data_IF_954156904062
#
_entry.id   IF_954156904062
#
_cell.length_a   1.000
_cell.length_b   1.000
_cell.length_c   1.000
_cell.angle_alpha   90.00
_cell.angle_beta   90.00
_cell.angle_gamma   90.00
#
_symmetry.space_group_name_H-M   'P 1'
#
loop_
_entity.id
_entity.type
_entity.pdbx_description
1 polymer ?
#
# COMPACT_ATOMS: atom_id res chain seq x y z
N UNK A 1 -9.61 -0.94 -64.99
CA UNK A 1 -8.49 -0.95 -64.19
C UNK A 1 -8.44 0.34 -63.11
N UNK A 2 -8.64 1.42 -63.66
CA UNK A 2 -8.78 2.59 -62.82
C UNK A 2 -9.34 2.38 -61.80
N UNK A 3 -10.73 1.77 -62.17
CA UNK A 3 -11.96 1.99 -60.82
C UNK A 3 -12.07 0.93 -59.64
N UNK A 4 -10.83 -0.02 -60.03
CA UNK A 4 -10.16 -0.69 -58.64
C UNK A 4 -8.85 -0.14 -58.09
N UNK A 5 -8.37 0.57 -58.90
CA UNK A 5 -7.28 1.46 -57.85
C UNK A 5 -7.33 2.28 -57.10
N UNK A 6 -8.52 2.96 -57.46
CA UNK A 6 -9.45 4.38 -57.20
C UNK A 6 -10.25 3.60 -55.95
N UNK A 7 -10.85 2.09 -55.52
CA UNK A 7 -11.54 1.04 -54.52
C UNK A 7 -10.44 1.37 -53.45
N UNK A 8 -9.59 0.53 -54.24
CA UNK A 8 -8.04 0.35 -53.00
C UNK A 8 -7.38 1.78 -52.55
N UNK A 9 -7.21 2.42 -53.17
CA UNK A 9 -6.68 3.96 -52.49
C UNK A 9 -7.78 4.50 -51.14
N UNK A 10 -8.48 4.20 -51.40
CA UNK A 10 -10.00 4.97 -50.96
C UNK A 10 -9.71 3.83 -49.21
N UNK A 11 -9.59 2.52 -49.43
CA UNK A 11 -9.66 1.74 -48.36
C UNK A 11 -8.55 1.70 -47.87
N UNK A 12 -7.33 1.73 -48.20
CA UNK A 12 -6.08 2.27 -47.47
C UNK A 12 -6.03 3.67 -46.59
N UNK A 13 -6.78 4.58 -47.60
CA UNK A 13 -6.93 5.78 -46.73
C UNK A 13 -7.86 5.70 -45.81
N UNK A 14 -9.40 4.99 -45.43
CA UNK A 14 -9.99 5.04 -44.80
C UNK A 14 -9.13 4.06 -43.21
N UNK A 15 -8.53 2.68 -43.34
CA UNK A 15 -7.98 2.24 -42.63
C UNK A 15 -6.46 2.92 -41.83
N UNK A 16 -5.82 3.78 -42.70
CA UNK A 16 -5.09 4.38 -42.27
C UNK A 16 -5.74 5.92 -40.99
N UNK A 17 -6.49 5.77 -41.34
CA UNK A 17 -7.54 6.92 -40.76
C UNK A 17 -8.05 6.28 -39.29
N UNK A 18 -8.43 5.27 -39.38
CA UNK A 18 -9.05 4.46 -38.21
C UNK A 18 -7.87 4.32 -36.93
N UNK A 19 -6.32 3.74 -37.93
CA UNK A 19 -5.40 3.60 -36.90
C UNK A 19 -5.10 4.78 -36.05
N UNK A 20 -4.92 5.68 -37.12
CA UNK A 20 -4.69 7.18 -36.17
C UNK A 20 -5.72 7.20 -35.18
N UNK A 21 -7.26 7.24 -35.62
CA UNK A 21 -8.37 6.80 -34.51
C UNK A 21 -7.56 6.96 -33.44
N UNK A 22 -7.89 5.20 -33.08
CA UNK A 22 -6.95 4.02 -32.03
C UNK A 22 -5.99 4.65 -31.25
N UNK A 23 -5.08 5.06 -32.36
CA UNK A 23 -3.71 5.24 -31.73
C UNK A 23 -3.82 7.11 -30.66
N UNK A 24 -4.70 7.97 -31.03
CA UNK A 24 -4.85 9.19 -30.34
C UNK A 24 -5.94 8.35 -29.40
N UNK A 25 -6.77 7.77 -29.46
CA UNK A 25 -7.95 7.35 -28.44
C UNK A 25 -6.82 6.93 -27.40
N UNK A 26 -5.80 5.51 -27.58
CA UNK A 26 -4.81 5.81 -26.76
C UNK A 26 -3.85 6.30 -26.21
N UNK A 27 -3.58 7.51 -26.18
CA UNK A 27 -2.58 8.06 -26.11
C UNK A 27 -3.32 9.42 -24.86
N UNK A 28 -4.77 9.34 -25.28
CA UNK A 28 -5.60 10.55 -24.76
C UNK A 28 -5.60 9.83 -23.21
N UNK A 29 -6.21 8.91 -23.27
CA UNK A 29 -6.33 7.80 -22.00
C UNK A 29 -5.08 7.54 -21.16
N UNK A 30 -3.88 7.43 -21.68
CA UNK A 30 -2.64 7.10 -20.93
C UNK A 30 -2.19 8.77 -20.57
N UNK A 31 -2.31 9.48 -21.46
CA UNK A 31 -2.64 11.07 -20.62
C UNK A 31 -3.46 11.25 -19.57
N UNK A 32 -4.65 11.26 -19.72
CA UNK A 32 -5.65 11.52 -18.31
C UNK A 32 -4.82 9.81 -17.11
N UNK A 33 -4.67 9.17 -17.75
CA UNK A 33 -4.45 8.43 -16.38
C UNK A 33 -2.75 8.74 -15.89
N UNK A 34 -2.05 9.28 -16.61
CA UNK A 34 -1.01 9.89 -15.89
C UNK A 34 -1.22 10.97 -14.98
N UNK A 35 -1.82 11.83 -15.69
CA UNK A 35 -2.42 13.18 -15.05
C UNK A 35 -2.83 12.88 -13.57
N UNK A 36 -3.98 12.02 -13.75
CA UNK A 36 -4.64 11.36 -12.51
C UNK A 36 -3.70 10.95 -11.29
N UNK A 37 -2.60 10.30 -11.94
CA UNK A 37 -1.66 9.95 -10.85
C UNK A 37 -1.19 11.08 -10.25
N UNK A 38 -0.76 11.69 -11.05
CA UNK A 38 -0.15 13.28 -10.83
C UNK A 38 -0.25 13.90 -9.89
N UNK A 39 -1.67 13.36 -9.85
CA UNK A 39 -2.80 14.39 -8.41
C UNK A 39 -2.27 13.69 -7.16
N UNK A 40 -2.81 12.05 -7.45
CA UNK A 40 -2.38 10.86 -6.42
C UNK A 40 -1.32 11.63 -5.87
N UNK A 41 -0.24 11.72 -6.62
CA UNK A 41 1.36 11.41 -5.85
C UNK A 41 1.21 13.03 -5.29
N UNK A 42 0.97 14.47 -5.68
CA UNK A 42 0.62 15.38 -5.05
C UNK A 42 -0.04 15.44 -4.09
N UNK A 43 -1.27 14.73 -3.78
CA UNK A 43 -2.12 14.39 -2.45
C UNK A 43 -1.11 13.78 -1.29
N UNK A 44 -0.42 12.81 -1.96
CA UNK A 44 0.21 11.77 -1.14
C UNK A 44 1.80 12.44 -0.55
N UNK A 45 2.53 13.54 -1.53
CA UNK A 45 3.35 14.56 -0.78
C UNK A 45 2.32 15.23 0.44
N UNK A 46 1.58 15.79 -0.19
CA UNK A 46 1.10 16.60 0.83
C UNK A 46 1.01 16.45 2.07
N UNK A 47 0.51 15.11 2.64
CA UNK A 47 0.15 13.91 3.69
C UNK A 47 1.89 14.35 4.65
N UNK A 48 3.08 13.83 3.82
CA UNK A 48 4.46 14.66 3.98
C UNK A 48 4.64 15.70 4.67
N UNK A 49 4.34 16.35 3.79
CA UNK A 49 4.76 18.06 3.71
C UNK A 49 4.12 18.21 5.46
N UNK A 50 2.93 17.95 5.39
CA UNK A 50 2.03 18.01 6.52
C UNK A 50 2.92 17.53 7.80
N UNK A 51 3.00 16.61 7.84
CA UNK A 51 4.20 16.07 8.93
C UNK A 51 5.50 16.72 8.93
N UNK A 52 5.96 16.78 8.21
CA UNK A 52 7.50 17.83 8.13
C UNK A 52 6.78 18.77 8.74
N UNK A 53 6.23 19.57 8.58
CA UNK A 53 5.82 21.01 9.00
C UNK A 53 5.58 20.79 10.80
N UNK A 54 5.22 19.60 11.01
CA UNK A 54 4.63 19.46 12.50
C UNK A 54 5.90 19.06 13.41
N UNK A 55 6.82 18.36 12.91
CA UNK A 55 8.22 17.93 13.19
C UNK A 55 9.12 18.81 13.32
N UNK A 56 9.16 19.76 12.32
CA UNK A 56 10.03 20.58 12.12
C UNK A 56 9.18 22.48 13.11
N UNK A 57 8.67 22.05 13.76
CA UNK A 57 8.18 22.84 15.27
C UNK A 57 7.96 21.91 16.74
N UNK A 58 9.53 21.68 16.78
CA UNK A 58 10.01 20.47 18.13
C UNK A 58 8.73 21.03 19.34
N UNK A 59 8.60 22.46 19.66
CA UNK A 59 7.99 22.97 21.26
C UNK A 59 6.57 22.98 21.23
N UNK A 60 5.88 22.51 19.52
CA UNK A 60 4.39 22.40 19.62
C UNK A 60 4.10 20.94 20.04
N UNK A 61 5.02 20.37 19.91
CA UNK A 61 4.62 18.58 20.20
C UNK A 61 4.48 18.35 21.20
N UNK A 62 3.60 17.80 22.01
CA UNK A 62 2.86 17.39 23.74
C UNK A 62 4.11 16.61 24.05
N UNK A 63 4.58 16.44 25.51
CA UNK A 63 5.66 15.50 26.45
C UNK A 63 6.70 16.47 26.51
N UNK A 64 7.50 15.63 27.17
CA UNK A 64 8.53 16.15 27.37
C UNK A 64 9.39 15.64 26.01
N UNK A 65 10.46 15.75 26.24
CA UNK A 65 11.22 15.26 25.21
C UNK A 65 11.96 13.80 25.32
N UNK A 66 11.80 13.18 26.41
CA UNK A 66 11.25 11.95 26.11
C UNK A 66 10.08 11.21 26.07
N UNK A 67 9.04 12.02 25.57
CA UNK A 67 7.83 11.26 25.83
C UNK A 67 7.24 12.22 24.20
N UNK A 68 7.67 12.94 23.61
CA UNK A 68 7.38 13.32 22.43
C UNK A 68 7.21 12.75 21.37
N UNK A 69 7.74 11.11 21.40
CA UNK A 69 7.80 10.25 20.29
C UNK A 69 6.27 9.49 20.08
N UNK A 70 5.93 9.59 21.41
CA UNK A 70 4.34 9.35 21.33
C UNK A 70 3.28 9.86 20.50
N UNK A 71 3.31 11.28 20.63
CA UNK A 71 2.48 12.59 19.73
C UNK A 71 2.87 12.18 18.17
N UNK A 72 4.32 12.32 17.92
CA UNK A 72 5.19 11.57 16.96
C UNK A 72 4.75 10.74 16.06
N UNK A 73 4.34 9.18 16.47
CA UNK A 73 3.91 7.73 16.61
C UNK A 73 2.68 8.30 15.34
N UNK A 74 1.81 8.80 16.33
CA UNK A 74 0.05 9.35 16.06
C UNK A 74 0.37 9.97 14.65
N UNK A 75 1.35 10.64 14.51
CA UNK A 75 0.62 11.67 12.89
C UNK A 75 1.45 10.45 12.04
N UNK A 76 3.12 10.28 12.45
CA UNK A 76 3.15 9.41 11.42
C UNK A 76 2.40 8.21 11.26
N UNK A 77 1.31 7.56 11.97
CA UNK A 77 0.57 6.64 11.26
C UNK A 77 -0.35 7.36 10.58
N UNK A 78 -1.07 8.32 10.59
CA UNK A 78 -2.02 9.01 10.27
C UNK A 78 -1.57 9.46 8.63
N UNK A 79 -0.66 9.93 8.58
CA UNK A 79 -0.02 10.55 7.38
C UNK A 79 0.91 9.59 6.55
N UNK A 80 1.43 8.40 7.03
CA UNK A 80 1.76 7.79 6.50
C UNK A 80 0.78 6.98 5.60
N UNK A 81 -0.25 6.34 6.09
CA UNK A 81 -1.08 5.95 5.93
C UNK A 81 -2.06 6.03 4.66
N UNK A 82 -2.38 7.78 5.17
CA UNK A 82 -3.18 8.45 3.97
C UNK A 82 -2.53 8.60 2.79
N UNK A 83 -0.88 8.96 3.26
CA UNK A 83 -0.21 9.05 2.06
C UNK A 83 -0.08 8.05 1.04
N UNK A 84 -0.03 6.29 1.39
CA UNK A 84 -0.09 5.09 0.90
C UNK A 84 -1.46 5.24 -0.32
N UNK A 85 -2.18 5.84 0.75
CA UNK A 85 -3.73 5.71 0.25
C UNK A 85 -3.92 6.30 -0.99
N UNK A 86 -3.92 7.95 -0.65
CA UNK A 86 -3.89 8.79 -2.08
C UNK A 86 -3.06 8.18 -2.80
N UNK A 87 -1.97 7.78 -2.89
CA UNK A 87 -0.89 7.56 -3.85
C UNK A 87 -1.79 6.53 -5.15
N UNK A 88 -2.26 5.65 -4.18
CA UNK A 88 -3.18 5.18 -5.22
C UNK A 88 -4.44 4.53 -5.57
N UNK A 89 -4.76 6.21 -5.47
CA UNK A 89 -6.33 7.02 -5.86
C UNK A 89 -7.40 6.32 -4.97
N UNK A 90 -6.62 5.95 -3.62
CA UNK A 90 -7.78 5.47 -2.34
C UNK A 90 -8.22 7.10 -1.94
N UNK A 91 -9.11 7.16 -0.86
CA UNK A 91 -9.49 8.07 -0.15
C UNK A 91 -8.59 7.93 1.72
N UNK A 92 -8.19 9.46 1.51
CA UNK A 92 -7.80 8.89 2.94
C UNK A 92 -8.77 8.02 4.21
N UNK A 93 -7.93 7.30 5.14
CA UNK A 93 -9.33 7.11 6.35
C UNK A 93 -8.41 7.41 7.21
N UNK A 94 -7.31 7.92 7.73
CA UNK A 94 -6.77 7.99 8.95
C UNK A 94 -7.43 9.26 8.92
N UNK A 95 -7.83 9.71 10.61
CA UNK A 95 -8.10 11.82 10.65
C UNK A 95 -8.20 11.87 11.92
N UNK A 96 -7.44 13.24 12.69
CA UNK A 96 -7.69 13.45 13.90
C UNK A 96 -8.72 14.26 14.41
N UNK A 97 -9.63 14.56 13.15
CA UNK A 97 -11.22 15.28 13.17
C UNK A 97 -12.05 14.33 14.18
N UNK A 98 -12.69 15.24 15.09
CA UNK A 98 -13.67 14.68 15.89
C UNK A 98 -12.96 14.30 16.93
N UNK A 99 -11.94 14.08 17.11
CA UNK A 99 -10.60 13.87 18.46
C UNK A 99 -10.66 14.81 19.52
N UNK A 100 -11.26 14.52 20.87
CA UNK A 100 -11.45 15.69 21.34
C UNK A 100 -9.54 15.61 22.20
N UNK A 101 -9.24 16.52 22.96
CA UNK A 101 -7.95 16.42 23.67
C UNK A 101 -7.74 15.70 24.62
N UNK A 102 -8.79 14.62 26.00
CA UNK A 102 -9.45 14.01 26.55
C UNK A 102 -10.18 12.49 26.23
N UNK A 103 -10.14 12.95 24.71
CA UNK A 103 -11.16 11.46 24.42
C UNK A 103 -10.20 10.19 24.78
N UNK A 104 -10.80 9.28 24.44
CA UNK A 104 -9.95 7.71 24.47
C UNK A 104 -9.39 7.32 23.90
N UNK A 105 -9.09 8.11 22.41
CA UNK A 105 -8.98 7.62 20.98
C UNK A 105 -7.85 8.73 20.78
N UNK A 106 -6.98 8.37 20.22
CA UNK A 106 -5.76 8.84 19.59
C UNK A 106 -5.85 9.58 18.16
N UNK A 107 -6.54 9.01 17.62
CA UNK A 107 -7.10 9.25 16.08
C UNK A 107 -8.24 7.98 15.58
N UNK A 108 -8.94 8.32 14.67
CA UNK A 108 -9.92 7.60 13.77
C UNK A 108 -9.25 7.10 12.62
N UNK A 109 -9.63 5.55 12.35
CA UNK A 109 -9.31 5.07 11.10
C UNK A 109 -10.77 4.49 10.86
N UNK A 110 -10.81 4.66 9.53
CA UNK A 110 -12.29 4.49 9.07
C UNK A 110 -13.34 4.72 9.91
N UNK A 111 -13.31 5.55 10.82
CA UNK A 111 -14.37 6.10 11.90
C UNK A 111 -14.61 4.76 13.30
N UNK A 112 -13.66 4.02 13.24
CA UNK A 112 -13.20 3.26 14.30
C UNK A 112 -12.04 3.95 15.26
N UNK A 113 -12.27 4.14 16.44
CA UNK A 113 -11.69 5.13 17.75
C UNK A 113 -9.92 3.75 17.44
N UNK A 114 -8.74 4.41 17.86
CA UNK A 114 -7.40 3.85 17.54
C UNK A 114 -7.00 4.79 18.29
N UNK A 115 -6.44 3.86 19.68
CA UNK A 115 -5.28 4.38 20.81
C UNK A 115 -3.84 3.98 20.60
N UNK A 116 -2.78 4.88 20.19
CA UNK A 116 -1.39 4.58 20.05
C UNK A 116 -0.55 4.39 21.49
N UNK A 117 0.45 2.77 21.19
CA UNK A 117 0.88 3.03 22.86
C UNK A 117 2.60 2.75 22.17
N UNK A 118 3.50 3.47 22.14
CA UNK A 118 4.71 3.52 21.67
C UNK A 118 5.42 3.39 23.42
N UNK A 119 5.33 2.47 23.79
CA UNK A 119 6.65 3.20 24.85
C UNK A 119 7.74 1.53 24.48
N UNK A 120 8.95 2.13 25.59
CA UNK A 120 9.98 1.15 25.24
C UNK A 120 9.49 0.02 25.49
N UNK A 121 9.86 -0.85 24.82
CA UNK A 121 9.31 -2.65 25.10
C UNK A 121 8.41 -2.95 25.06
N UNK A 122 8.21 -4.36 24.29
CA UNK A 122 7.09 -5.08 24.16
C UNK A 122 6.24 -5.19 25.53
N UNK A 123 6.85 -5.40 26.70
CA UNK A 123 6.55 -5.32 28.41
C UNK A 123 5.91 -3.86 28.37
N UNK A 124 6.36 -2.70 28.01
CA UNK A 124 6.21 -1.48 28.73
C UNK A 124 5.01 -1.11 27.81
N UNK A 125 4.75 -1.55 26.34
CA UNK A 125 3.69 -1.28 25.20
C UNK A 125 2.62 -1.89 26.05
N UNK A 126 2.43 -3.37 26.16
CA UNK A 126 1.47 -3.92 26.05
C UNK A 126 1.12 -3.35 27.64
N UNK A 127 1.52 -3.39 28.57
CA UNK A 127 1.18 -2.73 30.49
C UNK A 127 0.42 -1.14 29.80
N UNK A 128 0.87 -0.66 28.77
CA UNK A 128 0.52 0.83 28.84
C UNK A 128 -1.04 0.27 27.71
N UNK A 129 -1.35 -0.40 26.95
CA UNK A 129 -2.63 -1.15 27.07
C UNK A 129 -3.80 -1.31 27.87
N UNK A 130 -3.30 -2.28 28.87
CA UNK A 130 -3.48 -2.98 30.18
C UNK A 130 -4.00 -1.63 31.01
N UNK A 131 -3.19 -0.56 31.25
CA UNK A 131 -3.21 0.64 32.14
C UNK A 131 -4.59 1.58 31.46
N UNK A 132 -4.59 1.51 30.03
CA UNK A 132 -5.34 2.49 29.27
C UNK A 132 -6.78 1.42 29.63
N UNK A 133 -7.01 0.29 29.15
CA UNK A 133 -8.23 -0.48 29.54
C UNK A 133 -8.68 -0.27 30.36
N UNK A 134 -8.32 -0.05 31.67
CA UNK A 134 -8.09 0.14 33.04
C UNK A 134 -9.12 1.58 33.18
N UNK A 135 -8.42 2.66 32.86
CA UNK A 135 -9.35 3.58 32.25
C UNK A 135 -10.33 3.67 31.92
N UNK A 136 -10.55 2.99 30.68
CA UNK A 136 -11.27 3.06 29.64
C UNK A 136 -11.86 1.77 29.74
N UNK A 137 -12.88 1.25 30.81
CA UNK A 137 -13.14 -0.33 30.34
C UNK A 137 -14.06 -0.58 29.18
N UNK A 138 -14.71 0.15 28.58
CA UNK A 138 -15.74 -0.15 27.54
C UNK A 138 -14.60 0.19 26.29
N UNK A 139 -13.86 0.69 26.11
CA UNK A 139 -12.83 1.00 24.84
C UNK A 139 -13.18 -0.12 23.88
N UNK A 140 -12.39 -1.03 24.02
CA UNK A 140 -12.83 -2.64 22.67
C UNK A 140 -13.94 -2.96 22.82
N UNK A 141 -14.74 -2.80 23.42
CA UNK A 141 -16.54 -3.19 23.31
C UNK A 141 -17.62 -2.04 22.27
N UNK A 142 -16.85 -0.89 22.64
CA UNK A 142 -16.98 0.31 21.59
C UNK A 142 -16.32 0.04 20.19
N UNK A 143 -15.49 -0.96 19.92
CA UNK A 143 -15.18 -0.88 18.63
C UNK A 143 -13.34 -0.28 18.68
N UNK A 144 -13.16 0.29 19.66
CA UNK A 144 -11.83 0.65 19.96
C UNK A 144 -10.71 -0.61 20.08
N UNK A 145 -9.08 -0.10 19.20
CA UNK A 145 -8.23 -1.17 18.57
C UNK A 145 -7.28 -0.53 19.15
N UNK A 146 -5.70 -1.19 18.84
CA UNK A 146 -4.72 -0.57 19.70
C UNK A 146 -3.80 -0.36 18.33
N UNK A 147 -3.02 0.53 18.17
CA UNK A 147 -1.83 0.99 17.21
C UNK A 147 -0.12 0.57 18.11
N UNK A 148 0.51 -0.42 18.07
CA UNK A 148 1.48 -0.39 18.56
C UNK A 148 3.13 -0.35 17.75
N UNK A 149 3.99 0.41 17.85
CA UNK A 149 5.38 -0.09 17.33
C UNK A 149 5.38 -1.53 16.24
N UNK A 150 5.48 -1.60 15.01
CA UNK A 150 5.83 -2.73 14.46
C UNK A 150 6.89 -3.49 15.28
N UNK A 151 8.17 -3.12 14.77
CA UNK A 151 8.59 -4.48 15.71
C UNK A 151 8.27 -4.95 16.96
N UNK A 152 7.94 -4.44 18.09
CA UNK A 152 7.21 -4.75 19.21
C UNK A 152 5.87 -5.48 18.84
N UNK A 153 5.27 -5.12 17.68
CA UNK A 153 4.21 -6.03 17.82
C UNK A 153 4.75 -7.63 17.09
N UNK A 154 5.44 -7.73 16.22
CA UNK A 154 6.13 -8.70 15.92
C UNK A 154 6.83 -9.74 16.84
N UNK A 155 7.49 -8.71 17.87
CA UNK A 155 7.74 -9.70 19.50
C UNK A 155 6.35 -10.27 20.04
N UNK A 156 5.52 -9.18 20.52
CA UNK A 156 4.32 -9.73 21.05
C UNK A 156 3.78 -11.16 20.39
N UNK A 157 3.66 -11.03 19.17
CA UNK A 157 3.00 -12.17 18.36
C UNK A 157 3.84 -13.46 18.27
N UNK A 158 5.42 -13.14 18.21
CA UNK A 158 6.54 -14.24 18.74
C UNK A 158 5.90 -14.79 19.88
N UNK A 159 6.45 -13.94 20.91
CA UNK A 159 5.84 -14.65 22.15
C UNK A 159 4.45 -15.45 22.43
N UNK A 160 3.87 -14.71 21.62
CA UNK A 160 1.93 -15.31 21.79
C UNK A 160 2.13 -16.49 21.19
N UNK A 161 2.21 -16.81 20.11
CA UNK A 161 2.53 -17.96 19.44
C UNK A 161 3.57 -18.86 20.01
N UNK A 162 4.92 -18.79 20.22
CA UNK A 162 5.07 -19.55 21.12
C UNK A 162 5.21 -20.07 22.35
N UNK A 163 4.60 -19.90 23.69
CA UNK A 163 3.72 -19.48 24.28
C UNK A 163 2.84 -20.89 24.23
N UNK A 164 1.89 -20.71 23.48
CA UNK A 164 0.88 -21.85 22.88
C UNK A 164 1.38 -23.03 22.33
N UNK A 165 2.18 -22.64 22.07
CA UNK A 165 3.13 -24.15 21.07
C UNK A 165 4.20 -24.87 21.84
N UNK A 166 5.39 -24.02 22.06
CA UNK A 166 6.30 -24.44 22.43
C UNK A 166 6.96 -23.29 23.58
N UNK A 167 6.03 -23.71 24.68
CA UNK A 167 6.29 -22.46 26.33
C UNK A 167 7.70 -23.15 27.17
N UNK A 168 8.32 -24.01 26.31
CA UNK A 168 9.84 -24.20 27.03
C UNK A 168 10.62 -23.51 26.77
N UNK A 169 10.36 -23.15 25.60
CA UNK A 169 10.79 -21.91 24.45
C UNK A 169 11.23 -20.68 25.19
N UNK A 170 10.06 -20.36 26.04
CA UNK A 170 10.10 -18.58 26.58
C UNK A 170 10.86 -18.28 27.44
N UNK A 171 11.71 -17.29 27.50
CA UNK A 171 12.41 -16.93 28.49
C UNK A 171 11.54 -16.57 29.58
N UNK A 172 12.21 -16.57 31.03
CA UNK A 172 11.40 -15.97 32.17
C UNK A 172 10.56 -14.60 32.38
N UNK A 173 10.66 -13.97 31.53
CA UNK A 173 10.44 -12.59 31.21
C UNK A 173 9.19 -12.76 30.20
N UNK A 174 9.67 -13.26 29.45
CA UNK A 174 8.70 -13.21 27.96
C UNK A 174 7.26 -14.65 28.72
N UNK A 175 7.30 -15.79 29.36
CA UNK A 175 6.73 -16.32 29.86
C UNK A 175 5.71 -15.69 30.55
N UNK A 176 6.55 -14.83 31.38
CA UNK A 176 5.58 -13.65 32.37
C UNK A 176 5.12 -13.24 31.62
N UNK A 177 5.00 -12.25 30.44
CA UNK A 177 4.32 -11.61 29.43
C UNK A 177 3.26 -12.72 28.68
N UNK A 178 3.47 -13.64 28.52
CA UNK A 178 2.81 -14.22 27.36
C UNK A 178 1.49 -14.50 28.56
N UNK A 179 1.91 -15.49 30.08
CA UNK A 179 0.92 -15.27 31.12
C UNK A 179 -0.07 -14.25 31.30
N UNK A 180 0.44 -13.07 31.30
CA UNK A 180 -0.23 -11.61 30.87
C UNK A 180 -1.63 -11.16 29.96
N UNK A 181 -0.69 -11.90 29.14
CA UNK A 181 -1.31 -11.67 27.27
C UNK A 181 -2.78 -12.88 27.87
N UNK A 182 -2.89 -13.83 28.39
CA UNK A 182 -3.80 -14.98 28.19
C UNK A 182 -4.64 -14.49 29.02
N UNK A 183 -4.31 -14.06 30.73
CA UNK A 183 -5.32 -13.33 31.37
C UNK A 183 -5.71 -12.44 31.10
N UNK A 184 -4.97 -11.70 30.32
CA UNK A 184 -5.97 -10.41 29.76
C UNK A 184 -7.00 -10.58 28.57
N UNK A 185 -6.29 -11.35 27.84
CA UNK A 185 -7.75 -11.54 26.85
C UNK A 185 -8.94 -12.65 27.25
N UNK A 186 -8.78 -12.92 27.75
CA UNK A 186 -9.94 -14.12 29.35
C UNK A 186 -10.66 -12.97 29.58
N UNK A 187 -10.20 -12.25 30.51
CA UNK A 187 -10.55 -10.87 31.04
C UNK A 187 -11.66 -9.85 29.92
N UNK A 188 -10.97 -9.85 28.81
CA UNK A 188 -11.74 -8.91 27.77
C UNK A 188 -12.66 -9.95 26.85
N UNK A 189 -12.63 -11.08 27.05
CA UNK A 189 -13.18 -12.37 25.87
C UNK A 189 -12.97 -11.78 24.66
N UNK A 190 -11.66 -11.20 23.81
CA UNK A 190 -11.90 -10.60 23.10
C UNK A 190 -9.60 -11.58 22.64
N UNK A 191 -9.50 -11.99 21.23
CA UNK A 191 -8.01 -12.16 21.18
C UNK A 191 -7.13 -10.84 21.02
N UNK A 192 -5.79 -10.88 21.80
CA UNK A 192 -5.06 -10.06 21.45
C UNK A 192 -4.82 -9.29 19.51
N UNK A 193 -4.66 -10.12 18.99
CA UNK A 193 -4.28 -10.07 17.02
C UNK A 193 -5.93 -9.49 16.75
N UNK A 194 -6.72 -8.79 17.45
CA UNK A 194 -7.84 -8.75 16.98
C UNK A 194 -8.00 -7.39 17.29
N UNK A 195 -7.47 -6.83 18.30
CA UNK A 195 -7.69 -5.49 18.69
C UNK A 195 -6.51 -4.50 19.08
N UNK A 196 -5.25 -5.45 19.06
CA UNK A 196 -3.70 -4.99 18.83
C UNK A 196 -3.12 -5.12 17.35
N UNK A 197 -2.69 -3.94 16.50
CA UNK A 197 -2.64 -3.72 15.41
C UNK A 197 -0.95 -3.46 15.16
N UNK A 198 -0.02 -3.70 14.16
CA UNK A 198 1.05 -2.80 13.82
C UNK A 198 0.86 -1.74 13.42
N UNK A 199 2.02 -0.46 13.32
CA UNK A 199 1.96 0.42 12.53
C UNK A 199 2.90 0.01 11.59
N UNK A 200 3.15 1.48 10.60
CA UNK A 200 3.96 1.28 9.61
C UNK A 200 5.49 1.08 10.02
N UNK A 201 5.96 1.62 11.02
CA UNK A 201 7.22 2.16 11.92
C UNK A 201 7.72 1.00 13.12
N UNK A 202 8.64 1.38 13.40
CA UNK A 202 8.94 0.97 14.74
C UNK A 202 9.20 1.87 15.93
N UNK A 203 9.48 1.19 16.91
CA UNK A 203 9.61 2.21 18.03
C UNK A 203 10.58 3.50 17.94
N UNK A 204 12.03 3.02 17.42
CA UNK A 204 12.81 3.99 17.07
C UNK A 204 12.43 4.96 15.70
N UNK A 205 11.42 4.59 15.28
CA UNK A 205 11.66 5.47 14.29
C UNK A 205 10.90 6.65 14.40
N UNK A 206 10.15 6.65 15.29
CA UNK A 206 9.46 7.99 15.93
C UNK A 206 10.10 8.72 16.86
N UNK A 207 11.61 8.30 17.12
CA UNK A 207 12.72 9.10 17.88
C UNK A 207 13.00 10.59 17.44
N UNK A 208 12.96 11.66 18.04
CA UNK A 208 12.97 12.74 17.97
C UNK A 208 14.60 12.78 16.66
N UNK A 209 15.47 12.20 17.57
CA UNK A 209 16.69 12.10 16.51
C UNK A 209 16.44 11.39 14.91
N UNK A 210 15.63 10.42 15.11
CA UNK A 210 15.44 9.60 13.80
C UNK A 210 14.59 9.83 13.01
N UNK A 211 13.15 10.87 13.26
CA UNK A 211 12.19 10.75 12.72
C UNK A 211 12.19 11.18 11.34
N UNK A 212 13.03 12.72 11.20
CA UNK A 212 13.64 13.20 10.09
C UNK A 212 13.70 11.86 9.03
N UNK A 213 14.46 10.94 8.99
CA UNK A 213 15.20 9.91 8.44
C UNK A 213 14.09 9.30 7.97
N UNK A 214 13.01 9.14 8.80
CA UNK A 214 12.20 8.17 8.50
C UNK A 214 10.95 8.67 7.42
N UNK A 215 11.00 10.11 7.40
CA UNK A 215 10.52 10.71 6.80
C UNK A 215 10.82 10.74 5.21
N UNK A 216 12.08 10.87 5.33
CA UNK A 216 12.80 10.66 4.37
C UNK A 216 12.94 9.86 3.12
N UNK A 217 12.80 8.60 4.14
CA UNK A 217 12.73 7.07 3.65
C UNK A 217 11.66 6.87 3.09
N UNK A 218 10.48 7.22 3.91
CA UNK A 218 8.88 7.41 3.40
C UNK A 218 8.93 8.00 1.90
N UNK A 219 9.46 9.30 1.53
CA UNK A 219 9.18 10.15 0.75
C UNK A 219 9.87 9.15 -0.39
N UNK A 220 11.13 8.72 0.02
CA UNK A 220 11.43 8.04 -1.20
C UNK A 220 10.88 6.83 -1.60
N UNK A 221 10.08 6.24 -1.22
CA UNK A 221 9.46 4.62 -1.30
C UNK A 221 8.23 5.55 -1.90
N UNK A 222 7.65 6.66 -1.65
CA UNK A 222 6.24 7.23 -2.47
C UNK A 222 6.89 7.44 -3.77
N UNK A 223 8.07 7.94 -3.93
CA UNK A 223 8.03 8.48 -5.24
C UNK A 223 8.41 7.02 -6.19
N UNK A 224 9.30 5.83 -5.41
CA UNK A 224 9.41 4.81 -6.67
C UNK A 224 8.55 3.96 -6.52
N UNK A 225 7.54 4.47 -6.00
CA UNK A 225 6.21 3.43 -5.80
C UNK A 225 5.08 4.20 -6.75
N UNK A 226 5.51 5.63 -7.27
CA UNK A 226 4.55 6.45 -8.28
C UNK A 226 5.33 6.24 -9.60
N UNK A 227 6.64 6.19 -9.51
CA UNK A 227 7.32 6.09 -10.76
C UNK A 227 6.81 4.51 -10.97
N UNK A 228 6.96 3.52 -10.34
CA UNK A 228 6.36 1.88 -10.86
C UNK A 228 5.23 2.18 -11.13
N UNK A 229 3.88 3.04 -10.98
CA UNK A 229 2.95 3.05 -11.60
C UNK A 229 2.86 3.50 -12.87
N UNK A 230 3.62 4.73 -12.86
CA UNK A 230 3.83 5.25 -14.14
C UNK A 230 3.67 4.46 -15.30
N UNK A 231 5.07 3.75 -14.96
CA UNK A 231 5.35 2.78 -15.96
C UNK A 231 4.30 1.93 -16.14
N UNK A 232 3.81 1.23 -15.47
CA UNK A 232 2.92 0.62 -15.40
C UNK A 232 1.34 0.86 -16.43
N UNK A 233 1.07 2.20 -16.33
CA UNK A 233 0.17 3.48 -17.39
C UNK A 233 0.79 2.91 -18.56
N UNK A 234 1.94 3.45 -18.80
CA UNK A 234 2.88 3.36 -20.12
C UNK A 234 3.04 1.92 -21.02
N UNK A 235 3.07 1.24 -19.96
CA UNK A 235 3.52 -0.57 -20.88
C UNK A 235 1.83 -0.74 -20.83
N UNK A 236 0.80 0.04 -19.74
CA UNK A 236 -0.61 -0.52 -20.39
C UNK A 236 -0.99 -0.47 -21.67
N UNK A 237 -0.58 0.83 -22.77
CA UNK A 237 -1.01 2.00 -23.67
C UNK A 237 0.25 1.61 -24.77
N UNK A 238 1.00 0.38 -24.12
CA UNK A 238 2.20 0.30 -25.11
C UNK A 238 0.99 -0.16 -26.87
N UNK A 239 1.55 -0.57 -28.26
CA UNK A 239 0.96 -1.13 -28.97
C UNK A 239 0.70 -2.59 -28.97
N UNK A 240 -0.43 -3.13 -28.66
CA UNK A 240 -0.46 -4.69 -29.00
C UNK A 240 0.28 -5.21 -30.48
N UNK A 241 0.20 -6.50 -30.25
CA UNK A 241 1.18 -7.21 -31.79
C UNK A 241 -0.42 -7.88 -32.06
N UNK A 242 -1.11 -7.90 -31.66
CA UNK A 242 -2.38 -7.84 -32.82
C UNK A 242 -2.92 -6.45 -32.93
N UNK A 243 -2.89 -5.23 -32.46
CA UNK A 243 -3.49 -4.39 -33.21
C UNK A 243 -2.51 -4.22 -34.59
N UNK A 244 -1.24 -4.05 -34.34
CA UNK A 244 -0.52 -4.09 -35.12
C UNK A 244 -0.67 -5.56 -36.56
N UNK A 245 -0.94 -6.61 -36.47
CA UNK A 245 -1.54 -7.58 -37.53
C UNK A 245 -2.56 -7.22 -37.73
N UNK A 246 -3.83 -6.40 -36.86
CA UNK A 246 -4.84 -6.46 -37.56
C UNK A 246 -4.60 -4.58 -38.49
N UNK A 247 -4.02 -3.86 -38.41
CA UNK A 247 -3.93 -3.16 -39.21
C UNK A 247 -3.36 -3.27 -40.70
N UNK A 248 -1.88 -4.27 -40.27
CA UNK A 248 -1.31 -5.31 -41.72
C UNK A 248 -2.30 -5.96 -42.35
N UNK A 249 -3.31 -7.00 -42.17
CA UNK A 249 -4.22 -7.19 -42.55
C UNK A 249 -5.06 -6.36 -43.37
N UNK A 250 -5.64 -5.82 -42.90
CA UNK A 250 -6.47 -4.47 -43.57
C UNK A 250 -5.66 -3.96 -44.40
N UNK A 251 -4.27 -3.18 -44.12
CA UNK A 251 -3.99 -2.77 -45.20
C UNK A 251 -3.19 -3.52 -46.43
N UNK A 252 -3.48 -4.95 -46.39
CA UNK A 252 -3.01 -6.03 -46.91
C UNK A 252 -4.50 -6.05 -48.01
N UNK A 253 -5.93 -6.08 -47.86
CA UNK A 253 -6.63 -5.64 -48.49
C UNK A 253 -7.18 -7.24 -48.62
N UNK A 254 -6.31 -8.17 -47.95
CA UNK A 254 -6.96 -9.91 -48.18
C UNK A 254 -8.09 -9.97 -47.01
N UNK A 255 -9.11 -10.45 -47.80
CA UNK A 255 -10.14 -11.24 -47.02
C UNK A 255 -9.47 -12.49 -46.14
N UNK A 256 -8.46 -13.37 -46.42
CA UNK A 256 -7.90 -14.13 -46.03
C UNK A 256 -6.44 -13.66 -44.93
N UNK A 257 -6.14 -12.45 -45.07
CA UNK A 257 -5.11 -12.34 -44.12
C UNK A 257 -5.07 -12.52 -42.42
N UNK A 258 -6.50 -12.09 -42.25
CA UNK A 258 -6.67 -11.64 -41.12
C UNK A 258 -6.82 -13.46 -40.33
N UNK A 259 -6.73 -14.51 -41.09
CA UNK A 259 -7.20 -15.66 -40.31
C UNK A 259 -5.92 -16.29 -40.52
N UNK A 260 -4.41 -15.80 -41.21
CA UNK A 260 -3.62 -16.10 -41.47
C UNK A 260 -2.84 -15.41 -40.21
N UNK A 261 -2.81 -14.11 -40.19
CA UNK A 261 -2.07 -13.04 -39.27
C UNK A 261 -2.74 -14.00 -37.30
N UNK A 262 -4.37 -14.13 -37.40
CA UNK A 262 -4.50 -14.95 -36.24
C UNK A 262 -3.66 -16.12 -36.03
N UNK A 263 -3.69 -17.13 -36.92
CA UNK A 263 -2.89 -18.31 -36.29
C UNK A 263 -1.55 -18.44 -36.04
N UNK A 264 -0.63 -17.40 -36.83
CA UNK A 264 0.65 -16.97 -36.73
C UNK A 264 1.00 -16.22 -35.23
N UNK A 265 -0.18 -15.39 -34.66
CA UNK A 265 -0.40 -14.79 -33.32
C UNK A 265 -0.38 -15.95 -32.35
N UNK A 266 -1.64 -16.95 -32.48
CA UNK A 266 -1.69 -18.29 -31.65
C UNK A 266 -0.82 -18.94 -31.59
N UNK A 267 0.47 -19.44 -32.57
CA UNK A 267 1.16 -20.34 -32.96
C UNK A 267 2.30 -19.80 -31.92
N UNK A 268 2.27 -17.96 -32.27
CA UNK A 268 3.42 -17.65 -31.35
C UNK A 268 3.35 -17.81 -30.18
N UNK A 269 2.12 -17.08 -29.43
CA UNK A 269 1.87 -17.55 -28.18
C UNK A 269 1.68 -18.83 -27.09
N UNK A 270 1.64 -19.75 -28.03
CA UNK A 270 1.84 -21.00 -27.84
C UNK A 270 3.00 -21.51 -27.34
N UNK A 271 4.26 -20.86 -28.40
CA UNK A 271 5.44 -21.19 -27.83
C UNK A 271 5.83 -20.38 -27.14
N UNK A 272 5.70 -18.89 -26.94
CA UNK A 272 6.00 -18.47 -25.44
C UNK A 272 5.49 -19.15 -24.32
N UNK A 273 4.67 -19.90 -24.34
CA UNK A 273 3.66 -20.71 -23.53
C UNK A 273 4.41 -21.45 -22.89
N UNK A 274 5.11 -22.55 -23.83
CA UNK A 274 5.71 -23.31 -23.60
C UNK A 274 7.05 -23.35 -23.01
N UNK A 275 7.63 -22.29 -23.87
CA UNK A 275 9.13 -21.46 -23.14
C UNK A 275 8.96 -20.83 -21.35
N UNK A 276 8.21 -20.13 -21.22
CA UNK A 276 8.48 -20.11 -20.07
C UNK A 276 7.90 -21.13 -19.00
N UNK A 277 6.98 -22.17 -19.41
CA UNK A 277 7.03 -23.65 -18.84
C UNK A 277 8.04 -24.25 -18.61
N UNK A 278 8.98 -24.37 -19.78
CA UNK A 278 10.22 -25.04 -19.40
C UNK A 278 10.90 -23.86 -18.14
N UNK A 279 11.15 -22.90 -18.52
CA UNK A 279 11.50 -22.01 -17.40
C UNK A 279 11.22 -22.08 -15.92
N UNK A 280 9.67 -22.50 -15.92
CA UNK A 280 9.49 -22.70 -14.39
C UNK A 280 9.52 -23.99 -13.59
N UNK A 281 9.59 -24.96 -14.82
CA UNK A 281 10.53 -26.42 -14.42
C UNK A 281 11.73 -26.20 -14.08
N UNK A 282 12.40 -25.54 -15.13
CA UNK A 282 14.02 -25.85 -14.70
C UNK A 282 14.22 -24.61 -13.68
N UNK A 283 13.81 -23.83 -12.94
CA UNK A 283 14.10 -23.53 -11.79
C UNK A 283 13.56 -24.17 -10.26
N UNK A 284 12.63 -25.30 -10.84
CA UNK A 284 12.48 -26.04 -9.88
C UNK A 284 13.62 -27.57 -9.37
N UNK A 285 14.06 -27.77 -10.46
CA UNK A 285 15.13 -28.84 -10.20
C UNK A 285 16.30 -28.16 -10.11
N UNK A 286 16.65 -26.71 -9.44
CA UNK A 286 18.06 -26.01 -8.80
C UNK A 286 17.52 -26.21 -6.91
#
# INVERSE_FOLDING_TARGET
MRLIHVLKNNQEQATAAWIDHLKNLRIEDMIQQLARQDKNFENALQQLNEFKIFIGDPEHILGSYLTKHGEIAEHVQVRFCNADKLLVGKAANHTFEGVGRTAMEDYLRNGKMIQSKFYNGVKGTFNAIVTHLKSYPYFIKKGGSYDIPRDQYESLIDIYNRGQTARSSLSRSEETLFKHMIAWENEQDVKICDVVHPTQVDYKDVQLKVVDRTVKDKETKIEQKNEGIKDRIKDQHKPSMQEGLQATALAAGLEGGTTFCIKVYEKRKAERNYLNLQLMIGKRLE
#
